data_IF_621034414640
#
_entry.id   IF_621034414640
#
_cell.length_a   1.000
_cell.length_b   1.000
_cell.length_c   1.000
_cell.angle_alpha   90.00
_cell.angle_beta   90.00
_cell.angle_gamma   90.00
#
_symmetry.space_group_name_H-M   'P 1'
#
loop_
_entity.id
_entity.type
_entity.pdbx_description
1 polymer ?
#
# COMPACT_ATOMS: atom_id res chain seq x y z
N UNK A 1 -18.01 -67.96 -45.31
CA UNK A 1 -18.27 -67.93 -43.86
C UNK A 1 -17.42 -66.47 -43.83
N UNK A 2 -17.78 -64.72 -43.88
CA UNK A 2 -17.14 -64.11 -43.64
C UNK A 2 -17.95 -62.80 -42.93
N UNK A 3 -17.32 -62.87 -41.37
CA UNK A 3 -18.03 -62.15 -40.11
C UNK A 3 -17.27 -60.87 -40.02
N UNK A 4 -17.94 -59.59 -40.56
CA UNK A 4 -17.63 -58.26 -41.05
C UNK A 4 -17.89 -58.19 -39.03
N UNK A 5 -16.75 -57.17 -38.71
CA UNK A 5 -16.46 -56.55 -37.22
C UNK A 5 -16.87 -55.00 -37.61
N UNK A 6 -18.14 -54.42 -37.10
CA UNK A 6 -18.34 -53.16 -36.69
C UNK A 6 -18.27 -52.69 -35.55
N UNK A 7 -16.81 -51.72 -35.70
CA UNK A 7 -16.05 -51.04 -34.33
C UNK A 7 -16.99 -49.77 -34.42
N UNK A 8 -17.50 -49.56 -33.11
CA UNK A 8 -18.33 -48.15 -33.47
C UNK A 8 -17.89 -46.92 -33.06
N UNK A 9 -17.58 -45.92 -33.76
CA UNK A 9 -17.01 -44.92 -33.74
C UNK A 9 -18.10 -43.90 -32.63
N UNK A 10 -18.10 -44.22 -31.49
CA UNK A 10 -18.84 -43.24 -30.15
C UNK A 10 -18.05 -42.73 -29.24
N UNK A 11 -16.72 -42.36 -29.27
CA UNK A 11 -16.05 -41.72 -28.41
C UNK A 11 -15.29 -40.07 -28.42
N UNK A 12 -15.28 -39.82 -29.58
CA UNK A 12 -14.92 -38.17 -30.01
C UNK A 12 -15.81 -36.85 -30.11
N UNK A 13 -16.70 -37.17 -29.93
CA UNK A 13 -17.94 -36.25 -29.62
C UNK A 13 -17.78 -35.57 -28.50
N UNK A 14 -18.23 -36.16 -27.90
CA UNK A 14 -18.45 -36.10 -26.29
C UNK A 14 -17.20 -35.37 -25.83
N UNK A 15 -15.98 -35.44 -25.90
CA UNK A 15 -15.14 -34.54 -25.46
C UNK A 15 -14.79 -33.31 -25.83
N UNK A 16 -15.47 -33.14 -27.25
CA UNK A 16 -15.33 -31.80 -27.71
C UNK A 16 -16.45 -30.85 -26.94
N UNK A 17 -17.40 -31.26 -27.02
CA UNK A 17 -18.69 -30.18 -26.18
C UNK A 17 -17.84 -29.99 -24.78
N UNK A 18 -17.62 -30.78 -24.45
CA UNK A 18 -16.87 -30.21 -22.82
C UNK A 18 -15.78 -29.40 -22.84
N UNK A 19 -15.01 -29.54 -23.74
CA UNK A 19 -14.31 -28.48 -23.83
C UNK A 19 -14.72 -26.86 -24.48
N UNK A 20 -15.53 -26.97 -24.77
CA UNK A 20 -16.19 -25.69 -25.92
C UNK A 20 -17.47 -25.37 -24.36
N UNK A 21 -17.54 -26.10 -24.07
CA UNK A 21 -18.22 -25.60 -22.91
C UNK A 21 -17.92 -24.77 -21.52
N UNK A 22 -16.42 -25.16 -21.23
CA UNK A 22 -15.49 -24.62 -20.25
C UNK A 22 -14.80 -23.25 -21.51
N UNK A 23 -15.14 -22.64 -22.31
CA UNK A 23 -14.70 -21.76 -23.05
C UNK A 23 -15.42 -20.48 -22.75
N UNK A 24 -16.29 -20.80 -22.62
CA UNK A 24 -17.97 -20.32 -22.53
C UNK A 24 -18.26 -19.91 -21.73
N UNK A 25 -18.22 -20.16 -20.29
CA UNK A 25 -18.74 -19.71 -19.25
C UNK A 25 -17.16 -19.00 -18.39
N UNK A 26 -16.33 -18.89 -19.02
CA UNK A 26 -15.28 -17.51 -18.87
C UNK A 26 -15.64 -16.04 -19.29
N UNK A 27 -16.29 -16.21 -20.75
CA UNK A 27 -16.88 -15.24 -21.18
C UNK A 27 -18.22 -14.32 -20.63
N UNK A 28 -19.08 -14.90 -20.16
CA UNK A 28 -20.33 -14.62 -19.88
C UNK A 28 -20.14 -13.73 -18.22
N UNK A 29 -19.46 -13.84 -17.35
CA UNK A 29 -19.16 -12.70 -16.29
C UNK A 29 -18.41 -11.74 -16.53
N UNK A 30 -17.80 -11.02 -17.66
CA UNK A 30 -17.20 -10.09 -17.90
C UNK A 30 -18.30 -9.16 -18.52
N UNK A 31 -19.42 -9.50 -18.87
CA UNK A 31 -20.19 -8.38 -19.68
C UNK A 31 -21.09 -7.65 -18.59
N UNK A 32 -21.33 -7.88 -18.12
CA UNK A 32 -22.10 -7.16 -16.92
C UNK A 32 -21.48 -6.23 -15.73
N UNK A 33 -20.10 -6.48 -15.18
CA UNK A 33 -19.16 -6.22 -14.09
C UNK A 33 -18.74 -4.43 -14.21
N UNK A 34 -19.18 -3.84 -13.41
CA UNK A 34 -20.00 -3.90 -11.92
C UNK A 34 -21.38 -3.92 -12.20
N UNK A 35 -22.59 -4.84 -11.05
CA UNK A 35 -24.04 -4.79 -11.69
C UNK A 35 -23.88 -5.05 -9.78
N UNK A 36 -23.47 -4.37 -9.00
CA UNK A 36 -24.00 -4.12 -7.20
C UNK A 36 -22.96 -3.61 -6.59
N UNK A 37 -22.91 -3.08 -5.86
CA UNK A 37 -21.89 -2.11 -5.14
C UNK A 37 -20.44 -2.94 -4.59
N UNK A 38 -19.46 -2.51 -4.70
CA UNK A 38 -18.09 -2.79 -4.32
C UNK A 38 -17.72 -2.35 -3.07
N UNK A 39 -17.17 -3.48 -2.30
CA UNK A 39 -16.90 -2.67 -0.93
C UNK A 39 -14.84 -3.09 -1.35
N UNK A 40 -14.86 -1.52 -0.65
CA UNK A 40 -13.19 -0.66 -0.21
C UNK A 40 -12.72 -1.03 1.04
N UNK A 41 -11.75 -2.33 0.57
CA UNK A 41 -11.35 -1.89 2.34
C UNK A 41 -10.09 -0.87 1.83
N UNK A 42 -9.78 -0.36 3.47
CA UNK A 42 -8.47 0.47 3.72
C UNK A 42 -8.06 -0.55 5.26
N UNK A 43 -6.37 -0.19 4.81
CA UNK A 43 -6.21 -1.06 6.24
C UNK A 43 -5.83 -0.27 7.46
N UNK A 44 -6.35 0.89 7.61
CA UNK A 44 -5.76 1.90 8.22
C UNK A 44 -7.26 2.80 9.05
N UNK A 45 -6.75 2.73 10.07
CA UNK A 45 -8.32 3.86 10.84
C UNK A 45 -8.73 5.07 10.04
N UNK A 46 -10.14 5.92 9.96
CA UNK A 46 -10.38 6.29 9.43
C UNK A 46 -9.41 8.42 9.75
N UNK A 47 -9.14 9.11 8.95
CA UNK A 47 -8.62 10.32 8.79
C UNK A 47 -7.08 10.55 8.70
N UNK A 48 -6.61 9.35 8.40
CA UNK A 48 -5.29 9.31 7.68
C UNK A 48 -5.20 9.49 5.77
N UNK A 49 -3.76 9.75 5.49
CA UNK A 49 -3.78 9.58 4.22
C UNK A 49 -4.44 8.74 3.38
N UNK A 50 -3.76 7.14 3.17
CA UNK A 50 -4.64 6.52 2.96
C UNK A 50 -5.87 6.73 3.04
N UNK A 51 -6.90 6.58 4.15
CA UNK A 51 -8.38 7.01 3.77
C UNK A 51 -8.96 8.13 3.09
N UNK A 52 -8.30 9.21 3.20
CA UNK A 52 -8.56 10.18 2.33
C UNK A 52 -8.06 10.10 0.89
N UNK A 53 -7.06 9.73 0.49
CA UNK A 53 -6.79 9.42 -0.75
C UNK A 53 -7.79 8.17 -1.21
N UNK A 54 -8.17 6.89 -0.74
CA UNK A 54 -8.93 6.01 -0.61
C UNK A 54 -10.51 6.36 -0.91
N UNK A 55 -11.01 7.78 0.27
CA UNK A 55 -12.77 8.01 -0.24
C UNK A 55 -12.63 8.96 -1.32
N UNK A 56 -11.43 9.67 -1.88
CA UNK A 56 -11.81 10.25 -3.35
C UNK A 56 -11.43 9.72 -4.60
N UNK A 57 -10.35 8.08 -4.33
CA UNK A 57 -10.73 6.90 -5.26
C UNK A 57 -12.02 6.09 -5.57
N UNK A 58 -12.47 5.97 -4.15
CA UNK A 58 -13.78 5.65 -4.09
C UNK A 58 -15.09 6.38 -5.10
N UNK A 59 -15.29 7.51 -4.60
CA UNK A 59 -16.05 8.03 -5.76
C UNK A 59 -16.12 8.54 -6.99
N UNK A 60 -14.50 8.37 -7.31
CA UNK A 60 -14.29 8.79 -8.84
C UNK A 60 -14.40 7.09 -9.37
N UNK A 61 -14.23 5.55 -8.67
CA UNK A 61 -14.23 4.48 -9.05
C UNK A 61 -16.42 4.48 -9.20
N UNK A 62 -16.58 4.87 -8.06
CA UNK A 62 -18.40 5.13 -8.65
C UNK A 62 -18.85 5.91 -9.71
N UNK A 63 -18.58 6.68 -10.17
CA UNK A 63 -18.85 7.54 -11.14
C UNK A 63 -18.69 6.88 -12.20
N UNK A 64 -17.28 6.46 -12.28
CA UNK A 64 -17.16 6.12 -13.60
C UNK A 64 -17.59 4.52 -13.61
N UNK A 65 -17.59 3.50 -12.77
CA UNK A 65 -18.51 2.45 -12.25
C UNK A 65 -20.28 2.41 -12.38
N UNK A 66 -20.76 3.37 -12.23
CA UNK A 66 -21.87 3.50 -12.59
C UNK A 66 -22.40 2.44 -11.06
N UNK A 67 -21.84 2.15 -9.70
CA UNK A 67 -22.36 1.68 -9.22
C UNK A 67 -21.85 2.64 -7.53
N UNK A 68 -22.03 1.59 -6.00
CA UNK A 68 -21.42 2.35 -5.44
C UNK A 68 -20.14 1.53 -4.77
N UNK A 69 -19.31 2.52 -4.58
CA UNK A 69 -17.85 1.99 -3.93
C UNK A 69 -17.85 2.17 -2.42
N UNK A 70 -18.11 1.43 -1.34
CA UNK A 70 -18.18 1.70 -0.21
C UNK A 70 -17.02 1.57 0.34
N UNK A 71 -16.13 2.44 1.72
CA UNK A 71 -15.00 2.28 2.28
C UNK A 71 -15.61 1.67 3.73
N UNK A 72 -14.77 0.86 3.90
CA UNK A 72 -14.70 -0.09 5.16
C UNK A 72 -13.08 0.16 5.70
N UNK A 73 -12.95 0.54 6.84
CA UNK A 73 -11.45 1.18 7.53
C UNK A 73 -11.50 -0.58 8.23
N UNK A 74 -10.22 -1.38 7.47
CA UNK A 74 -9.68 -2.26 9.01
C UNK A 74 -8.54 -2.15 9.19
N UNK A 75 -8.63 -1.32 10.20
CA UNK A 75 -6.99 -1.11 10.81
C UNK A 75 -6.57 -2.59 11.89
N UNK A 76 -5.11 -2.59 11.69
CA UNK A 76 -4.74 -4.23 12.13
C UNK A 76 -3.10 -4.19 11.59
N UNK A 77 -2.00 -4.09 12.68
CA UNK A 77 -0.60 -4.49 11.85
C UNK A 77 -0.33 -4.02 10.84
N UNK A 78 -0.33 -2.35 10.10
CA UNK A 78 0.02 -1.78 9.09
C UNK A 78 -0.97 -2.01 7.85
N UNK A 79 -1.96 -2.53 8.19
CA UNK A 79 -2.93 -3.15 6.76
C UNK A 79 -3.11 -5.19 6.53
N UNK A 80 -2.18 -5.48 7.67
CA UNK A 80 -1.74 -6.75 7.42
C UNK A 80 -3.04 -7.57 7.67
N UNK A 81 -4.16 -6.89 8.71
CA UNK A 81 -5.22 -8.14 8.73
C UNK A 81 -6.38 -7.57 7.70
N UNK A 82 -6.15 -6.32 7.09
CA UNK A 82 -7.26 -6.03 5.99
C UNK A 82 -6.60 -6.56 4.37
N UNK A 83 -5.60 -7.19 4.46
CA UNK A 83 -4.81 -8.02 3.55
C UNK A 83 -4.94 -9.53 3.37
N UNK A 84 -5.06 -9.90 4.60
CA UNK A 84 -5.56 -11.82 4.89
C UNK A 84 -7.30 -11.50 4.69
N UNK A 85 -7.85 -10.23 5.16
CA UNK A 85 -9.53 -10.52 4.64
C UNK A 85 -9.91 -10.56 3.22
N UNK A 86 -8.73 -9.58 2.91
CA UNK A 86 -8.72 -9.85 1.06
C UNK A 86 -8.43 -10.89 -0.12
N UNK A 87 -7.26 -11.82 0.90
CA UNK A 87 -6.77 -13.74 0.50
C UNK A 87 -8.07 -14.25 0.63
N UNK A 88 -9.15 -14.04 1.39
CA UNK A 88 -10.30 -14.75 1.64
C UNK A 88 -11.72 -14.91 0.58
N UNK A 89 -11.57 -13.33 0.37
CA UNK A 89 -12.75 -12.59 -0.70
C UNK A 89 -12.84 -13.91 -1.87
N UNK A 90 -13.74 -13.52 -2.62
CA UNK A 90 -14.16 -13.59 -4.02
C UNK A 90 -13.47 -13.15 -5.10
N UNK A 91 -12.48 -14.08 -5.87
CA UNK A 91 -11.74 -13.25 -6.69
C UNK A 91 -12.88 -12.85 -8.05
N UNK A 92 -14.06 -11.93 -7.55
CA UNK A 92 -14.82 -11.23 -8.74
C UNK A 92 -15.06 -10.24 -8.29
N UNK A 93 -14.01 -9.40 -8.40
CA UNK A 93 -13.81 -7.79 -8.09
C UNK A 93 -14.48 -7.08 -6.88
N UNK A 94 -15.84 -7.64 -6.37
CA UNK A 94 -16.45 -6.85 -5.38
C UNK A 94 -16.09 -6.29 -3.61
N UNK A 95 -14.87 -7.05 -3.70
CA UNK A 95 -13.68 -6.70 -2.93
C UNK A 95 -12.65 -6.56 -3.34
N UNK A 96 -12.18 -4.99 -2.66
CA UNK A 96 -10.79 -4.60 -3.60
C UNK A 96 -10.27 -4.01 -1.62
N UNK A 97 -9.09 -4.08 -2.25
CA UNK A 97 -8.26 -3.39 -1.31
C UNK A 97 -7.45 -1.92 -1.56
N UNK A 98 -7.77 -0.98 -0.93
CA UNK A 98 -6.97 0.18 -1.37
C UNK A 98 -5.97 0.28 -0.13
N UNK A 99 -4.87 0.39 -0.45
CA UNK A 99 -3.49 0.69 0.39
C UNK A 99 -2.32 0.58 0.11
N UNK A 100 -1.07 0.79 0.80
CA UNK A 100 -0.14 1.04 0.66
C UNK A 100 0.86 -0.50 0.18
N UNK A 101 1.22 -0.55 -1.20
CA UNK A 101 2.20 -1.49 -1.47
C UNK A 101 3.08 -2.47 -0.37
N UNK A 102 3.23 -1.67 0.49
CA UNK A 102 4.15 -2.19 2.14
C UNK A 102 4.19 -3.51 2.05
N UNK A 103 2.78 -3.21 2.40
CA UNK A 103 1.93 -4.93 3.13
C UNK A 103 2.59 -6.12 2.60
N UNK A 104 2.67 -5.49 1.00
CA UNK A 104 3.05 -7.14 0.23
C UNK A 104 4.59 -7.31 0.11
N UNK A 105 5.06 -5.76 -0.09
CA UNK A 105 6.67 -6.04 -0.57
C UNK A 105 8.12 -5.17 0.45
N UNK A 106 6.83 -5.49 1.94
CA UNK A 106 7.92 -4.59 3.29
C UNK A 106 7.57 -5.80 3.86
N UNK A 107 6.25 -5.89 4.81
CA UNK A 107 6.25 -6.38 6.17
C UNK A 107 5.88 -7.84 5.73
N UNK A 108 6.30 -9.00 5.00
CA UNK A 108 6.90 -10.22 5.15
C UNK A 108 7.57 -10.37 5.57
N UNK A 109 9.12 -9.25 5.12
CA UNK A 109 10.67 -9.32 5.30
C UNK A 109 10.83 -9.14 7.19
N UNK A 110 9.77 -8.98 7.51
CA UNK A 110 9.65 -8.19 9.02
C UNK A 110 9.06 -9.02 10.05
N UNK A 111 8.20 -9.74 9.77
CA UNK A 111 6.73 -10.34 10.61
C UNK A 111 6.94 -12.19 10.05
N UNK A 112 7.02 -12.91 11.05
CA UNK A 112 7.20 -14.83 10.35
C UNK A 112 5.89 -14.98 9.65
N UNK A 113 4.91 -14.43 10.14
CA UNK A 113 3.19 -14.60 10.85
C UNK A 113 2.74 -14.22 8.89
N UNK A 114 3.36 -13.27 8.32
CA UNK A 114 3.14 -12.67 7.14
C UNK A 114 3.66 -12.87 6.07
N UNK A 115 3.26 -13.94 5.44
CA UNK A 115 4.03 -14.84 4.30
C UNK A 115 3.38 -14.30 2.89
N UNK A 116 2.79 -12.82 2.77
CA UNK A 116 2.52 -12.60 1.10
C UNK A 116 3.62 -12.39 0.37
N UNK A 117 3.09 -12.58 -0.47
CA UNK A 117 4.03 -12.72 -1.98
C UNK A 117 3.44 -11.30 -3.03
N UNK A 118 3.83 -11.07 -4.15
CA UNK A 118 3.09 -10.17 -5.11
C UNK A 118 2.50 -11.34 -6.20
N UNK A 119 2.64 -12.60 -6.03
CA UNK A 119 1.75 -13.28 -6.43
C UNK A 119 -0.04 -13.88 -5.83
N UNK A 120 0.42 -13.07 -4.39
CA UNK A 120 -1.02 -13.96 -4.05
C UNK A 120 -1.98 -12.83 -3.95
N UNK A 121 -1.88 -11.57 -4.95
CA UNK A 121 -2.64 -10.42 -5.47
C UNK A 121 -2.84 -10.66 -7.05
N UNK A 122 -3.71 -9.71 -7.10
CA UNK A 122 -3.69 -9.22 -8.52
C UNK A 122 -3.72 -7.21 -8.33
N UNK A 123 -3.42 -6.52 -9.43
CA UNK A 123 -3.49 -5.44 -8.63
C UNK A 123 -4.06 -4.75 -10.09
N UNK A 124 -4.58 -4.23 -9.81
CA UNK A 124 -5.47 -3.06 -10.89
C UNK A 124 -4.99 -2.33 -11.39
N UNK A 125 -3.86 -1.42 -10.18
CA UNK A 125 -3.11 -0.41 -10.13
C UNK A 125 -2.70 0.62 -8.98
N UNK A 126 -2.24 1.53 -9.27
CA UNK A 126 -1.75 2.45 -8.23
C UNK A 126 -2.04 3.96 -8.85
N UNK A 127 -2.25 5.14 -7.95
CA UNK A 127 -2.63 6.24 -7.73
C UNK A 127 -2.20 7.47 -7.09
N UNK A 128 -1.26 6.97 -6.25
CA UNK A 128 -0.40 7.96 -5.08
C UNK A 128 0.71 7.72 -4.55
N UNK A 129 1.96 8.41 -4.39
CA UNK A 129 2.55 8.53 -4.27
C UNK A 129 2.82 8.59 -2.59
N UNK A 130 3.32 7.68 -1.19
CA UNK A 130 3.77 8.44 0.11
C UNK A 130 4.81 9.12 -0.25
N UNK A 131 4.90 10.55 0.31
CA UNK A 131 6.17 10.99 1.09
C UNK A 131 6.58 10.64 2.55
N UNK A 132 6.90 9.63 2.66
CA UNK A 132 7.27 8.77 3.58
C UNK A 132 8.41 9.15 3.89
N UNK A 133 8.79 10.51 5.47
CA UNK A 133 9.71 10.86 6.01
C UNK A 133 9.63 11.05 7.58
N UNK A 134 10.37 11.00 8.67
CA UNK A 134 10.68 11.23 9.62
C UNK A 134 10.19 12.83 10.15
N UNK A 135 8.86 12.95 10.36
CA UNK A 135 8.05 13.91 11.22
C UNK A 135 8.08 14.06 12.30
N UNK A 136 8.61 15.62 12.68
CA UNK A 136 8.64 15.90 14.54
C UNK A 136 7.56 17.31 14.63
N UNK A 137 7.36 17.77 15.59
CA UNK A 137 7.23 19.49 15.90
C UNK A 137 7.51 20.38 15.07
N UNK A 138 7.51 21.55 14.89
CA UNK A 138 8.35 21.95 14.10
C UNK A 138 9.07 23.32 15.30
N UNK A 139 9.49 23.15 16.25
CA UNK A 139 9.86 23.69 17.20
C UNK A 139 10.99 22.44 17.89
N UNK A 140 11.13 21.26 17.64
CA UNK A 140 11.72 20.70 17.94
C UNK A 140 13.64 20.73 17.68
N UNK A 141 14.27 20.86 18.49
CA UNK A 141 15.58 21.48 18.89
C UNK A 141 16.49 20.73 18.21
N UNK A 142 15.93 20.35 16.88
CA UNK A 142 17.05 19.62 15.60
C UNK A 142 15.92 19.22 14.07
N UNK A 143 16.92 19.71 12.98
CA UNK A 143 16.93 19.52 11.48
C UNK A 143 16.74 19.01 10.87
N UNK A 144 17.28 18.13 11.42
CA UNK A 144 18.31 17.02 10.33
C UNK A 144 18.31 15.71 11.10
N UNK A 145 18.74 14.57 10.60
CA UNK A 145 19.05 13.06 11.40
C UNK A 145 20.35 13.08 12.14
N UNK A 146 20.97 13.93 11.68
CA UNK A 146 22.30 13.86 12.50
C UNK A 146 22.02 14.94 13.76
N UNK A 147 21.49 16.03 13.60
CA UNK A 147 21.03 16.97 15.09
C UNK A 147 19.83 15.65 15.94
N UNK A 148 19.17 14.98 14.93
CA UNK A 148 17.96 14.27 16.04
C UNK A 148 18.77 13.16 16.83
N UNK A 149 20.19 12.47 16.09
CA UNK A 149 20.52 11.32 16.26
C UNK A 149 21.13 12.09 18.20
N UNK A 150 21.77 13.54 17.71
CA UNK A 150 22.24 13.98 19.05
C UNK A 150 21.48 14.02 19.74
N UNK A 151 20.23 14.65 19.94
CA UNK A 151 19.32 14.81 20.53
C UNK A 151 19.03 13.84 21.90
N UNK A 152 18.60 12.67 20.61
CA UNK A 152 18.23 11.34 21.69
C UNK A 152 19.08 10.88 22.03
N UNK A 153 20.30 10.82 22.22
CA UNK A 153 21.68 10.68 22.79
C UNK A 153 21.18 10.85 24.41
N UNK A 154 21.13 12.84 24.47
CA UNK A 154 21.16 13.40 25.41
C UNK A 154 19.47 12.84 26.10
N UNK A 155 18.37 12.56 25.54
CA UNK A 155 17.44 12.08 25.84
C UNK A 155 16.70 10.84 25.65
N UNK A 156 17.19 9.73 26.52
CA UNK A 156 17.00 8.51 26.73
C UNK A 156 15.44 8.00 26.63
N UNK A 157 15.20 7.07 26.12
CA UNK A 157 13.79 6.25 26.13
C UNK A 157 12.53 7.79 25.69
N UNK A 158 13.12 8.65 24.96
CA UNK A 158 12.65 9.02 23.88
C UNK A 158 11.08 8.37 22.76
N UNK A 159 10.49 8.85 22.67
CA UNK A 159 9.13 8.26 21.96
C UNK A 159 8.72 8.49 20.82
N UNK A 160 8.39 7.07 20.31
CA UNK A 160 8.53 7.16 18.48
C UNK A 160 7.37 6.54 17.67
N UNK A 161 6.16 7.47 17.42
CA UNK A 161 4.90 6.22 16.99
C UNK A 161 5.14 5.78 15.52
N UNK A 162 4.80 4.35 16.08
CA UNK A 162 4.73 3.60 14.39
C UNK A 162 3.44 2.94 14.33
N UNK A 163 3.13 3.68 12.87
CA UNK A 163 1.70 2.92 12.31
C UNK A 163 2.08 1.79 12.06
N UNK A 164 3.35 1.12 11.62
CA UNK A 164 3.26 -0.61 10.76
C UNK A 164 4.53 -0.90 11.06
N UNK A 165 5.15 -1.99 11.51
CA UNK A 165 5.86 -3.08 11.44
C UNK A 165 7.33 -1.72 10.45
N UNK A 166 7.35 -1.89 9.32
CA UNK A 166 8.02 -0.79 8.88
C UNK A 166 8.10 0.24 9.43
N UNK A 167 7.39 1.15 9.82
CA UNK A 167 7.95 2.20 10.37
C UNK A 167 8.71 2.02 11.73
N UNK A 168 8.27 0.67 12.36
CA UNK A 168 8.95 0.52 13.85
C UNK A 168 10.02 0.32 13.30
N UNK A 169 10.48 -0.57 12.88
CA UNK A 169 11.90 -1.46 12.19
C UNK A 169 12.62 -0.76 11.90
N UNK A 170 12.30 0.38 11.10
CA UNK A 170 13.49 1.72 10.76
C UNK A 170 13.54 2.31 11.52
N UNK A 171 13.33 2.49 12.98
CA UNK A 171 13.69 3.41 13.66
C UNK A 171 14.10 2.61 14.64
N UNK A 172 13.55 0.94 14.25
CA UNK A 172 14.97 0.13 15.69
C UNK A 172 15.88 -0.17 14.64
N UNK A 173 16.33 -0.31 13.90
CA UNK A 173 17.67 -0.08 13.01
C UNK A 173 18.30 1.04 13.09
N UNK A 174 18.24 2.16 12.87
CA UNK A 174 18.23 3.15 13.08
C UNK A 174 19.01 3.51 14.52
N UNK A 175 18.23 3.53 15.74
CA UNK A 175 18.56 3.55 16.98
C UNK A 175 19.80 2.23 17.46
N UNK A 176 19.39 1.29 17.00
CA UNK A 176 20.91 -0.06 17.16
C UNK A 176 22.34 0.49 16.15
N UNK A 177 22.03 1.26 15.24
CA UNK A 177 23.28 1.58 14.61
C UNK A 177 23.79 2.86 15.16
N UNK A 178 23.41 3.84 16.40
CA UNK A 178 23.58 4.85 16.54
C UNK A 178 23.24 4.96 18.18
N UNK A 179 23.24 3.53 18.81
CA UNK A 179 22.98 3.61 19.94
C UNK A 179 21.90 4.23 21.14
N UNK A 180 20.92 3.99 20.22
CA UNK A 180 19.57 4.97 20.86
C UNK A 180 18.56 4.50 21.81
N UNK A 181 18.40 5.05 22.83
CA UNK A 181 17.59 3.99 23.64
C UNK A 181 16.26 4.97 22.90
N UNK A 182 14.89 4.08 22.49
CA UNK A 182 13.98 4.41 21.92
C UNK A 182 12.39 3.88 22.92
N UNK A 183 11.37 4.53 22.95
CA UNK A 183 10.27 4.07 23.33
C UNK A 183 9.05 3.57 21.76
N UNK A 184 8.83 2.69 21.91
CA UNK A 184 8.30 2.69 20.18
C UNK A 184 6.47 2.28 20.89
N UNK A 185 5.54 3.15 20.35
CA UNK A 185 4.53 3.75 20.59
C UNK A 185 3.52 3.24 19.52
N UNK A 186 2.97 1.98 19.45
CA UNK A 186 2.17 1.76 18.00
C UNK A 186 1.12 2.70 18.28
N UNK A 187 0.84 3.33 16.92
CA UNK A 187 -0.52 4.00 16.59
C UNK A 187 -1.28 3.30 15.18
N UNK A 188 -2.69 3.58 15.54
CA UNK A 188 -3.69 2.69 14.45
C UNK A 188 -3.87 3.69 13.10
N UNK A 189 -3.62 4.51 12.53
CA UNK A 189 -3.90 5.29 11.72
C UNK A 189 -3.42 6.48 11.76
N UNK A 190 -3.05 7.63 10.23
CA UNK A 190 -2.54 8.75 10.14
C UNK A 190 -3.47 10.03 11.49
N UNK A 191 -4.79 9.55 11.83
CA UNK A 191 -5.32 10.29 12.66
C UNK A 191 -4.65 10.27 13.94
N UNK A 192 -4.98 9.56 14.36
CA UNK A 192 -4.00 8.78 15.76
C UNK A 192 -2.62 9.60 15.82
N UNK A 193 -1.57 9.01 14.57
CA UNK A 193 -0.27 9.81 15.11
C UNK A 193 -0.13 11.33 14.57
N UNK A 194 -1.18 11.70 13.96
CA UNK A 194 -1.37 13.35 14.07
C UNK A 194 -1.31 13.59 15.81
N UNK A 195 -2.52 12.87 16.30
CA UNK A 195 -2.91 13.92 17.35
C UNK A 195 -1.92 13.37 18.46
N UNK A 196 -1.42 12.52 18.92
CA UNK A 196 0.03 12.10 19.23
C UNK A 196 1.14 12.98 19.05
N UNK A 197 1.35 13.19 17.56
CA UNK A 197 2.81 14.12 17.11
C UNK A 197 2.08 15.49 18.29
N UNK A 198 1.30 16.40 17.17
CA UNK A 198 0.62 17.24 17.72
C UNK A 198 0.26 17.72 19.05
N UNK A 199 0.16 16.84 19.94
CA UNK A 199 -0.08 16.65 21.76
C UNK A 199 1.19 16.25 22.06
N UNK A 200 2.63 16.31 21.65
CA UNK A 200 3.66 15.83 22.20
C UNK A 200 3.79 14.74 23.43
N UNK A 201 2.78 13.73 22.63
CA UNK A 201 3.28 12.04 23.15
C UNK A 201 4.35 11.64 22.67
N UNK A 202 4.42 11.97 21.09
CA UNK A 202 5.91 11.71 20.75
C UNK A 202 6.86 12.45 20.12
N UNK A 203 7.80 12.11 20.33
CA UNK A 203 8.92 13.22 19.61
C UNK A 203 9.13 13.13 17.83
N UNK A 204 9.04 11.64 17.77
CA UNK A 204 9.24 11.87 16.39
C UNK A 204 7.99 10.48 15.74
N UNK A 205 7.57 10.08 14.38
CA UNK A 205 7.15 9.41 13.77
C UNK A 205 7.46 9.35 12.25
N UNK A 206 7.13 8.10 12.02
CA UNK A 206 7.00 7.70 10.37
C UNK A 206 6.05 8.37 10.24
N UNK A 207 6.21 9.18 9.08
CA UNK A 207 4.91 9.56 8.87
C UNK A 207 4.76 9.48 6.96
N UNK A 208 3.37 8.89 6.46
CA UNK A 208 3.21 8.75 5.03
C UNK A 208 2.97 10.16 4.02
N UNK A 209 3.26 11.57 4.91
CA UNK A 209 3.28 12.68 4.08
C UNK A 209 1.97 13.34 4.34
N UNK A 210 0.89 12.90 5.48
CA UNK A 210 -0.23 13.60 5.89
C UNK A 210 0.29 15.06 6.52
N UNK A 211 1.39 14.55 7.68
CA UNK A 211 2.15 15.87 8.18
C UNK A 211 2.32 17.18 7.31
N UNK A 212 2.05 17.02 6.02
CA UNK A 212 2.10 18.38 5.43
C UNK A 212 1.53 19.14 5.31
N UNK A 213 0.06 18.51 5.88
CA UNK A 213 -1.23 19.60 6.20
C UNK A 213 -1.41 20.13 7.37
N UNK A 214 0.21 20.22 7.93
CA UNK A 214 0.40 21.01 8.91
C UNK A 214 2.12 22.12 9.06
N UNK A 215 1.73 22.42 8.09
CA UNK A 215 3.16 23.17 7.81
C UNK A 215 3.69 23.82 8.65
N UNK A 216 3.02 24.47 10.01
CA UNK A 216 2.97 25.90 10.67
C UNK A 216 3.65 25.07 12.37
N UNK A 217 2.97 23.42 12.54
CA UNK A 217 2.97 23.12 13.77
C UNK A 217 4.56 22.11 13.62
N UNK A 218 4.39 21.33 12.09
CA UNK A 218 5.42 19.82 11.56
C UNK A 218 6.03 20.23 10.98
N UNK A 219 7.54 20.01 11.14
CA UNK A 219 8.30 19.79 10.29
C UNK A 219 8.78 17.86 9.82
N UNK A 220 9.44 18.07 8.30
CA UNK A 220 10.43 16.38 8.43
C UNK A 220 11.84 16.98 8.00
N UNK A 221 12.25 16.01 9.36
CA UNK A 221 13.86 15.81 9.00
C UNK A 221 14.21 15.58 8.10
N UNK A 222 13.76 14.06 7.44
CA UNK A 222 14.60 13.25 6.40
C UNK A 222 13.34 12.64 5.81
N UNK A 223 13.46 12.51 4.32
CA UNK A 223 12.54 11.83 3.81
C UNK A 223 13.49 10.57 3.40
N UNK A 224 12.25 9.29 3.83
CA UNK A 224 12.46 8.36 3.75
C UNK A 224 12.61 7.30 2.17
N UNK A 225 12.21 8.04 0.96
CA UNK A 225 11.86 7.83 0.06
C UNK A 225 13.39 8.08 -0.68
N UNK A 226 13.43 7.32 -1.76
CA UNK A 226 14.80 6.95 -2.73
C UNK A 226 15.13 8.42 -3.00
N UNK A 227 13.62 9.41 -3.47
CA UNK A 227 14.45 10.96 -4.11
C UNK A 227 13.78 11.76 -2.62
N UNK A 228 14.29 13.09 -2.71
CA UNK A 228 13.69 14.29 -2.15
C UNK A 228 12.25 14.28 -2.35
N UNK A 229 11.23 14.86 -1.22
CA UNK A 229 9.93 15.09 -1.49
C UNK A 229 9.70 16.28 -1.90
N UNK A 230 9.02 16.22 -3.17
CA UNK A 230 8.38 17.39 -3.88
C UNK A 230 7.74 18.46 -2.55
N UNK A 231 7.50 18.13 -2.04
CA UNK A 231 6.66 19.30 -0.75
C UNK A 231 7.85 19.48 0.21
N UNK A 232 9.14 18.81 0.23
CA UNK A 232 10.64 19.65 0.75
C UNK A 232 11.37 19.15 0.00
N UNK A 233 11.90 20.20 -0.90
CA UNK A 233 12.73 19.39 -1.73
C UNK A 233 14.36 20.03 -1.26
N UNK A 234 14.26 20.64 0.22
CA UNK A 234 15.68 21.09 0.65
C UNK A 234 16.04 20.01 1.98
N UNK A 235 15.00 19.07 2.00
CA UNK A 235 15.31 18.14 2.99
C UNK A 235 15.90 16.96 2.49
N UNK A 236 16.69 16.52 3.16
CA UNK A 236 17.89 15.30 2.73
C UNK A 236 16.98 14.13 2.48
N UNK A 237 17.24 12.93 1.81
CA UNK A 237 16.70 11.69 2.23
C UNK A 237 17.55 10.92 3.43
N UNK A 238 16.78 9.75 3.76
CA UNK A 238 17.73 9.19 4.62
C UNK A 238 18.76 8.84 3.87
N UNK A 239 18.88 7.96 3.16
CA UNK A 239 19.63 7.90 2.44
C UNK A 239 21.04 8.62 2.24
N UNK A 240 20.73 10.01 2.00
CA UNK A 240 21.80 10.74 2.04
C UNK A 240 22.53 11.39 3.08
N UNK A 241 21.60 11.42 4.45
CA UNK A 241 22.00 10.99 5.91
C UNK A 241 23.23 10.01 6.36
N UNK A 242 22.93 9.10 5.53
CA UNK A 242 23.99 7.77 5.66
C UNK A 242 23.53 6.94 5.63
N UNK A 243 22.12 6.72 6.02
CA UNK A 243 21.59 5.47 5.98
C UNK A 243 21.13 5.03 5.51
N UNK A 244 21.07 3.53 4.89
CA UNK A 244 20.46 2.91 3.92
C UNK A 244 19.35 2.13 4.05
N UNK A 245 18.02 2.67 4.38
CA UNK A 245 16.88 2.87 4.71
C UNK A 245 15.97 3.49 3.72
N UNK A 246 15.92 4.00 3.00
CA UNK A 246 14.73 4.88 1.76
C UNK A 246 14.42 3.24 1.13
N UNK A 247 12.91 3.42 1.15
CA UNK A 247 11.89 2.41 0.41
C UNK A 247 10.78 3.68 -0.08
N UNK A 248 10.45 3.74 -1.07
CA UNK A 248 9.31 3.75 -2.27
C UNK A 248 8.24 3.14 -1.18
N UNK A 249 7.25 3.89 -1.37
CA UNK A 249 5.88 3.44 -1.33
C UNK A 249 4.75 4.32 -2.02
N UNK A 250 3.30 3.13 -2.51
CA UNK A 250 2.50 3.96 -3.45
C UNK A 250 1.00 3.18 -2.65
N UNK A 251 0.28 4.11 -3.13
CA UNK A 251 -1.35 3.39 -2.60
C UNK A 251 -1.70 2.86 -3.96
N UNK A 252 -2.31 1.53 -3.94
CA UNK A 252 -2.53 0.10 -4.52
C UNK A 252 -3.79 -0.41 -4.73
N UNK A 253 -4.45 -0.32 -5.67
CA UNK A 253 -5.38 -1.33 -5.86
C UNK A 253 -5.20 -2.39 -6.02
N UNK A 254 -5.75 -3.46 -4.68
CA UNK A 254 -5.24 -5.10 -4.45
C UNK A 254 -6.37 -5.73 -5.33
N UNK A 255 -6.42 -6.83 -5.23
CA UNK A 255 -8.12 -7.41 -5.98
C UNK A 255 -7.30 -9.24 -5.28
N UNK A 256 -8.39 -9.76 -5.01
CA UNK A 256 -7.64 -10.69 -4.59
C UNK A 256 -7.13 -12.67 -5.91
N UNK A 257 -6.08 -12.91 -5.52
CA UNK A 257 -5.57 -13.73 -6.67
C UNK A 257 -6.72 -14.75 -7.12
N UNK A 258 -6.39 -14.77 -9.03
CA UNK A 258 -7.81 -15.48 -9.55
C UNK A 258 -8.47 -14.47 -9.87
N UNK A 259 -8.66 -13.18 -9.99
CA UNK A 259 -10.01 -11.87 -10.57
C UNK A 259 -9.84 -11.87 -11.67
N UNK A 260 -10.79 -12.22 -12.52
CA UNK A 260 -10.75 -11.98 -14.14
C UNK A 260 -9.93 -10.69 -14.62
N UNK A 261 -8.67 -11.19 -15.44
CA UNK A 261 -8.24 -10.07 -16.57
C UNK A 261 -9.37 -8.51 -17.18
N UNK A 262 -10.42 -9.00 -17.42
CA UNK A 262 -11.62 -8.24 -17.88
C UNK A 262 -12.16 -7.23 -16.66
N UNK A 263 -11.98 -7.87 -15.24
CA UNK A 263 -12.72 -7.14 -14.14
C UNK A 263 -11.40 -5.93 -14.05
N UNK A 264 -10.36 -6.65 -13.71
CA UNK A 264 -9.17 -5.87 -13.46
C UNK A 264 -8.87 -4.26 -14.32
N UNK A 265 -9.29 -4.77 -15.60
CA UNK A 265 -9.01 -3.59 -16.87
C UNK A 265 -10.03 -3.19 -16.20
N UNK A 266 -11.33 -3.28 -16.34
CA UNK A 266 -12.66 -2.60 -15.55
C UNK A 266 -12.03 -1.50 -14.57
N UNK A 267 -11.13 -1.74 -13.66
CA UNK A 267 -10.92 -1.12 -12.72
C UNK A 267 -10.27 -0.25 -12.45
N UNK A 268 -8.77 -0.82 -13.26
CA UNK A 268 -7.95 0.11 -14.11
C UNK A 268 -8.18 1.27 -14.76
N UNK A 269 -9.22 1.29 -15.56
CA UNK A 269 -9.73 2.25 -16.65
C UNK A 269 -10.30 3.28 -15.71
N UNK A 270 -11.10 2.80 -14.78
CA UNK A 270 -12.05 3.59 -13.97
C UNK A 270 -11.05 4.26 -12.92
N UNK A 271 -9.77 3.61 -12.26
CA UNK A 271 -8.92 4.31 -11.48
C UNK A 271 -7.96 5.45 -11.87
N UNK A 272 -7.85 4.78 -13.13
CA UNK A 272 -7.31 6.27 -14.16
C UNK A 272 -8.08 7.31 -14.31
N UNK A 273 -9.14 7.77 -14.25
CA UNK A 273 -9.97 8.59 -14.25
C UNK A 273 -9.33 10.12 -12.88
N UNK A 274 -9.34 8.98 -12.23
CA UNK A 274 -8.37 9.91 -11.01
C UNK A 274 -7.44 10.80 -11.31
N UNK A 275 -6.80 10.46 -12.22
CA UNK A 275 -5.35 11.32 -12.48
C UNK A 275 -5.54 12.84 -13.16
N UNK A 276 -7.24 12.71 -14.20
CA UNK A 276 -7.58 14.27 -14.22
C UNK A 276 -8.53 14.96 -13.73
N UNK A 277 -9.18 13.82 -12.69
CA UNK A 277 -10.40 14.41 -11.85
C UNK A 277 -10.25 15.75 -11.08
N UNK A 278 -10.86 16.84 -11.09
CA UNK A 278 -10.71 17.77 -10.51
C UNK A 278 -10.54 18.25 -9.05
N UNK A 279 -12.17 17.31 -8.52
CA UNK A 279 -11.81 17.32 -7.33
C UNK A 279 -11.03 16.21 -6.24
N UNK A 280 -10.58 15.28 -7.07
CA UNK A 280 -9.31 14.42 -6.47
C UNK A 280 -8.10 15.17 -6.69
N UNK A 281 -7.54 15.57 -7.99
CA UNK A 281 -6.79 16.17 -7.26
C UNK A 281 -6.86 17.43 -6.13
N UNK A 282 -7.55 18.52 -6.00
CA UNK A 282 -8.24 19.41 -4.63
C UNK A 282 -7.85 18.50 -3.71
N UNK A 283 -8.60 17.05 -3.44
CA UNK A 283 -8.45 16.17 -1.87
C UNK A 283 -7.17 16.18 -1.80
N UNK A 284 -6.50 16.03 -2.61
CA UNK A 284 -4.73 14.99 -3.00
C UNK A 284 -3.95 16.48 -2.12
N UNK A 285 -4.24 17.31 -3.15
CA UNK A 285 -3.24 18.68 -3.38
C UNK A 285 -3.43 19.45 -1.99
N UNK A 286 -4.33 18.99 -1.53
CA UNK A 286 -4.71 19.90 -0.17
C UNK A 286 -3.60 19.21 0.93
N UNK A 287 -3.23 17.98 1.12
CA UNK A 287 -2.41 17.44 1.55
C UNK A 287 -1.33 17.22 0.78
N UNK A 288 -0.97 17.49 -0.35
CA UNK A 288 0.64 17.86 -1.00
C UNK A 288 0.65 16.35 -1.45
N UNK A 289 0.16 15.36 -1.78
CA UNK A 289 -0.07 13.87 -2.18
C UNK A 289 0.18 14.06 -3.64
N UNK A 290 1.70 13.43 -4.08
CA UNK A 290 1.76 13.71 -5.14
C UNK A 290 0.41 12.69 -6.18
N UNK A 291 0.06 12.73 -7.27
CA UNK A 291 -0.94 12.04 -8.44
C UNK A 291 0.45 11.45 -9.27
N UNK A 292 0.48 9.65 -9.16
CA UNK A 292 1.62 9.35 -9.89
C UNK A 292 0.55 8.03 -10.45
N UNK A 293 -0.02 7.68 -11.40
CA UNK A 293 -0.89 6.81 -12.12
C UNK A 293 0.17 5.80 -12.79
N UNK A 294 -0.09 4.69 -12.08
CA UNK A 294 0.15 2.99 -12.89
C UNK A 294 -0.97 2.30 -13.20
N UNK A 295 -1.13 1.99 -13.97
CA UNK A 295 -1.82 1.00 -14.89
C UNK A 295 -1.47 -0.74 -13.93
N UNK A 296 -2.38 -1.22 -14.48
CA UNK A 296 -2.57 -2.36 -13.93
C UNK A 296 -1.28 -3.25 -14.25
N UNK A 297 -0.90 -3.53 -15.56
CA UNK A 297 0.12 -4.09 -16.28
C UNK A 297 2.00 -3.41 -15.10
N UNK A 298 1.76 -1.86 -15.16
CA UNK A 298 3.02 -1.35 -14.65
C UNK A 298 2.82 -1.48 -12.78
N UNK A 299 1.65 -1.51 -12.51
CA UNK A 299 1.64 -1.54 -11.15
C UNK A 299 2.03 -3.24 -10.74
N UNK A 300 1.42 -4.33 -11.65
CA UNK A 300 2.49 -5.52 -11.21
C UNK A 300 3.71 -5.57 -11.56
N UNK A 301 4.25 -5.31 -12.32
CA UNK A 301 5.63 -5.02 -12.40
C UNK A 301 6.34 -4.56 -11.27
N UNK A 302 5.81 -3.50 -10.95
CA UNK A 302 6.40 -2.45 -9.93
C UNK A 302 6.09 -3.40 -8.52
N UNK A 303 5.21 -4.37 -8.46
CA UNK A 303 4.98 -5.07 -7.06
C UNK A 303 5.92 -5.87 -7.15
N UNK A 304 6.45 -6.60 -7.82
CA UNK A 304 7.21 -7.75 -7.90
C UNK A 304 9.09 -6.92 -8.37
N UNK A 305 8.76 -5.93 -8.59
CA UNK A 305 10.45 -5.59 -8.63
C UNK A 305 11.02 -4.65 -7.39
N UNK A 306 9.64 -3.83 -6.19
CA UNK A 306 10.40 -3.79 -5.06
C UNK A 306 9.98 -4.69 -4.25
N UNK A 307 9.43 -5.31 -4.18
CA UNK A 307 9.08 -6.34 -3.58
C UNK A 307 10.91 -7.58 -3.44
N UNK A 308 11.45 -7.52 -4.54
CA UNK A 308 12.73 -8.54 -4.79
C UNK A 308 13.60 -7.18 -4.50
N UNK A 309 13.67 -5.74 -4.40
CA UNK A 309 14.62 -4.53 -4.03
C UNK A 309 14.42 -4.77 -2.38
N UNK A 310 13.50 -4.14 -1.94
CA UNK A 310 12.69 -4.43 -0.68
C UNK A 310 13.92 -5.84 0.16
N UNK A 311 13.63 -7.06 -0.43
CA UNK A 311 14.19 -8.22 0.22
C UNK A 311 15.70 -7.95 -0.06
N UNK A 312 16.17 -7.57 -0.67
CA UNK A 312 17.71 -7.23 -0.89
C UNK A 312 18.09 -6.26 0.19
N UNK A 313 17.37 -5.09 0.52
CA UNK A 313 17.70 -4.31 1.59
C UNK A 313 17.75 -4.81 2.55
N UNK A 314 16.23 -5.67 3.40
CA UNK A 314 16.28 -6.30 4.28
C UNK A 314 17.66 -7.58 4.56
N UNK A 315 17.93 -7.85 3.90
CA UNK A 315 19.25 -8.80 3.96
C UNK A 315 20.23 -8.26 4.43
N UNK A 316 20.84 -7.08 3.14
CA UNK A 316 21.92 -6.46 3.36
C UNK A 316 22.13 -5.16 4.76
N UNK A 317 20.61 -5.30 5.23
CA UNK A 317 20.69 -5.02 6.88
C UNK A 317 20.70 -5.86 7.94
N UNK A 318 21.04 -7.32 7.83
CA UNK A 318 20.58 -8.17 8.18
C UNK A 318 19.67 -8.30 9.07
N UNK A 319 18.51 -8.05 8.86
CA UNK A 319 17.65 -8.32 9.18
C UNK A 319 16.82 -9.52 8.97
N UNK A 320 16.13 -10.11 10.01
CA UNK A 320 15.42 -11.48 10.06
C UNK A 320 13.76 -11.26 10.42
N UNK A 321 13.07 -11.94 9.93
CA UNK A 321 11.47 -11.64 10.54
C UNK A 321 11.43 -12.22 11.76
N UNK A 322 10.49 -11.11 12.84
CA UNK A 322 10.50 -11.75 13.53
C UNK A 322 9.24 -12.68 14.41
#
# INVERSE_FOLDING_TARGET
MHKTKRRTFIGSASAALLALAGLAAGSALAGDYPDRPITMFVGYKAGGQTDLVGRGVARVLSEQLGVPVNVVNKPGGGGILAAHELQKAAPDGYTVLFHSNSVVNSEPFMLKRVTFKPDDFEYAGMITAYQVGLATQKDAPYDTVAEFVAWAKENPGFSFGSLSPTARMTMEVLAKQEGLDVNIVPLKGGGDMMNALLGNQVALVLSGGIHYKYPDQLKTIAALTTFRHPSAPDVETINEAGYQLGMDSRTTLMLPKGTPRAVLERLSNALKAAETDADFAKIVGAAEIPILYKDLDEATAEMQQSYESNKAIFEAAGITPQ
#
